data_IF_584665685914
#
_entry.id   IF_584665685914
#
_cell.length_a   1.000
_cell.length_b   1.000
_cell.length_c   1.000
_cell.angle_alpha   90.00
_cell.angle_beta   90.00
_cell.angle_gamma   90.00
#
_symmetry.space_group_name_H-M   'P 1'
#
loop_
_entity.id
_entity.type
_entity.pdbx_description
1 polymer ?
#
# COMPACT_ATOMS: atom_id res chain seq x y z
N UNK A 1 -51.48 13.10 -40.73
CA UNK A 1 -49.95 13.61 -39.33
C UNK A 1 -49.29 12.50 -39.00
N UNK A 2 -48.54 11.34 -39.80
CA UNK A 2 -47.85 10.35 -38.94
C UNK A 2 -46.53 11.09 -38.46
N UNK A 3 -46.04 10.58 -37.29
CA UNK A 3 -45.24 10.57 -36.42
C UNK A 3 -44.04 9.54 -36.36
N UNK A 4 -42.88 9.88 -37.37
CA UNK A 4 -42.09 9.09 -37.59
C UNK A 4 -40.94 8.86 -36.15
N UNK A 5 -41.32 7.75 -35.73
CA UNK A 5 -40.52 7.95 -33.98
C UNK A 5 -38.87 7.20 -34.97
N UNK A 6 -37.57 8.11 -34.24
CA UNK A 6 -36.53 7.83 -34.96
C UNK A 6 -35.82 6.78 -33.66
N UNK A 7 -35.55 5.69 -34.06
CA UNK A 7 -34.84 5.11 -33.40
C UNK A 7 -33.18 5.45 -33.45
N UNK A 8 -33.02 6.00 -32.02
CA UNK A 8 -31.13 5.72 -32.01
C UNK A 8 -30.59 4.73 -31.55
N UNK A 9 -30.49 3.70 -32.24
CA UNK A 9 -29.32 2.48 -31.65
C UNK A 9 -27.97 3.06 -30.77
N UNK A 10 -28.23 2.85 -30.26
CA UNK A 10 -26.55 3.33 -29.23
C UNK A 10 -26.11 2.22 -29.38
N UNK A 11 -24.83 1.87 -29.86
CA UNK A 11 -23.95 0.48 -30.58
C UNK A 11 -22.99 1.06 -28.93
N UNK A 12 -23.70 0.16 -28.41
CA UNK A 12 -21.80 0.22 -26.73
C UNK A 12 -21.12 -1.13 -27.49
N UNK A 13 -20.19 -0.40 -28.19
CA UNK A 13 -18.97 -0.63 -28.51
C UNK A 13 -18.13 -1.33 -26.83
N UNK A 14 -18.60 -2.53 -26.85
CA UNK A 14 -18.09 -3.18 -25.89
C UNK A 14 -16.74 -3.69 -26.55
N UNK A 15 -15.67 -2.91 -26.50
CA UNK A 15 -14.37 -3.28 -26.48
C UNK A 15 -13.79 -4.40 -25.95
N UNK A 16 -13.76 -5.91 -26.47
CA UNK A 16 -13.27 -7.20 -25.54
C UNK A 16 -11.81 -6.59 -25.90
N UNK A 17 -11.47 -6.33 -24.53
CA UNK A 17 -10.43 -6.58 -24.63
C UNK A 17 -10.01 -7.62 -23.87
N UNK A 18 -9.02 -8.79 -25.12
CA UNK A 18 -8.40 -10.00 -24.36
C UNK A 18 -7.59 -9.86 -23.37
N UNK A 19 -8.36 -10.70 -22.52
CA UNK A 19 -7.45 -10.89 -20.83
C UNK A 19 -6.13 -10.83 -21.43
N UNK A 20 -5.19 -9.88 -21.28
CA UNK A 20 -3.56 -9.83 -21.06
C UNK A 20 -3.55 -10.40 -19.99
N UNK A 21 -2.48 -11.73 -19.93
CA UNK A 21 -1.66 -12.33 -18.84
C UNK A 21 -0.52 -11.16 -18.19
N UNK A 22 -0.25 -11.21 -17.17
CA UNK A 22 0.88 -10.19 -16.91
C UNK A 22 2.39 -10.81 -16.99
N UNK A 23 3.40 -10.07 -16.99
CA UNK A 23 4.65 -11.23 -17.53
C UNK A 23 5.24 -11.82 -17.08
N UNK A 24 5.56 -12.94 -17.55
CA UNK A 24 6.23 -14.42 -16.30
C UNK A 24 7.38 -13.59 -15.94
N UNK A 25 7.80 -14.71 -14.63
CA UNK A 25 9.06 -14.68 -13.83
C UNK A 25 10.39 -14.42 -14.40
N UNK A 26 10.25 -14.82 -15.75
CA UNK A 26 11.50 -15.01 -16.29
C UNK A 26 11.50 -13.71 -16.79
N UNK A 27 10.27 -13.18 -17.38
CA UNK A 27 10.51 -11.76 -17.76
C UNK A 27 10.96 -10.52 -17.23
N UNK A 28 9.71 -10.25 -15.89
CA UNK A 28 10.30 -9.48 -14.98
C UNK A 28 11.92 -9.92 -14.67
N UNK A 29 12.29 -11.07 -14.21
CA UNK A 29 13.72 -10.95 -14.21
C UNK A 29 14.74 -10.63 -15.03
N UNK A 30 14.06 -10.92 -16.29
CA UNK A 30 15.09 -10.13 -17.37
C UNK A 30 15.12 -8.41 -17.34
N UNK A 31 14.10 -7.81 -16.98
CA UNK A 31 13.96 -6.39 -17.13
C UNK A 31 14.55 -5.88 -15.72
N UNK A 32 14.31 -6.69 -14.30
CA UNK A 32 15.49 -6.18 -13.82
C UNK A 32 16.72 -6.43 -13.66
N UNK A 33 17.34 -7.19 -14.83
CA UNK A 33 18.82 -7.70 -14.45
C UNK A 33 19.07 -8.60 -13.68
N UNK A 34 18.21 -9.44 -13.33
CA UNK A 34 18.20 -10.65 -11.98
C UNK A 34 18.47 -11.83 -12.79
N UNK A 35 19.22 -12.76 -12.22
CA UNK A 35 19.33 -14.35 -12.45
C UNK A 35 17.53 -14.71 -12.19
N UNK A 36 17.42 -14.53 -11.75
CA UNK A 36 15.75 -14.99 -11.14
C UNK A 36 14.80 -14.34 -10.07
N UNK A 37 13.47 -14.48 -9.93
CA UNK A 37 12.59 -13.59 -9.44
C UNK A 37 11.56 -15.12 -8.92
N UNK A 38 11.06 -14.93 -7.46
CA UNK A 38 9.98 -15.61 -7.03
C UNK A 38 9.21 -14.51 -6.77
N UNK A 39 7.48 -14.52 -7.36
CA UNK A 39 6.35 -13.91 -7.62
C UNK A 39 6.06 -13.94 -5.98
N UNK A 40 6.03 -12.96 -4.95
CA UNK A 40 5.17 -13.40 -4.11
C UNK A 40 3.57 -12.69 -4.13
N UNK A 41 3.03 -11.71 -4.83
CA UNK A 41 2.22 -11.31 -5.29
C UNK A 41 1.61 -10.40 -6.56
N UNK A 42 0.79 -10.78 -7.40
CA UNK A 42 0.25 -9.23 -8.68
C UNK A 42 -1.02 -8.99 -8.47
N UNK A 43 -1.28 -7.76 -8.95
CA UNK A 43 -2.40 -7.63 -9.81
C UNK A 43 -2.61 -6.67 -10.43
N UNK A 44 -3.57 -6.69 -11.19
CA UNK A 44 -3.65 -5.59 -12.21
C UNK A 44 -4.59 -4.37 -12.29
N UNK A 45 -4.90 -3.35 -12.85
CA UNK A 45 -5.33 -2.44 -12.38
C UNK A 45 -5.08 -0.94 -13.39
N UNK A 46 -6.10 -0.09 -13.49
CA UNK A 46 -5.64 1.15 -14.17
C UNK A 46 -5.33 2.19 -13.28
N UNK A 47 -4.18 1.64 -13.08
CA UNK A 47 -3.26 3.04 -12.01
C UNK A 47 -2.75 4.42 -12.56
N UNK A 48 -3.27 4.46 -14.00
CA UNK A 48 -2.31 6.07 -14.36
C UNK A 48 -4.07 7.12 -14.85
N UNK A 49 -4.84 6.24 -14.69
CA UNK A 49 -6.39 6.48 -14.95
C UNK A 49 -6.48 7.07 -16.62
N UNK A 50 -5.68 6.21 -17.52
CA UNK A 50 -5.60 6.78 -18.66
C UNK A 50 -6.44 5.15 -19.64
N UNK A 51 -7.30 4.78 -18.80
CA UNK A 51 -8.45 3.57 -19.14
C UNK A 51 -7.15 2.09 -19.69
N UNK A 52 -5.94 1.84 -19.34
CA UNK A 52 -4.76 0.80 -19.66
C UNK A 52 -4.72 0.50 -18.30
N UNK A 53 -4.76 -0.71 -18.49
CA UNK A 53 -3.94 -1.66 -16.55
C UNK A 53 -2.46 -1.65 -17.03
N UNK A 54 -1.84 -1.27 -15.74
CA UNK A 54 -0.70 -1.27 -15.18
C UNK A 54 -0.66 -2.85 -14.91
N UNK A 55 0.22 -3.68 -14.68
CA UNK A 55 0.62 -4.77 -13.59
C UNK A 55 1.48 -4.69 -12.71
N UNK A 56 1.41 -4.53 -11.34
CA UNK A 56 1.90 -4.48 -10.09
C UNK A 56 2.53 -6.01 -9.13
N UNK A 57 3.55 -5.99 -8.84
CA UNK A 57 4.27 -7.13 -8.29
C UNK A 57 4.84 -6.88 -7.21
N UNK A 58 4.73 -7.66 -6.12
CA UNK A 58 6.17 -7.95 -4.92
C UNK A 58 6.51 -9.16 -5.29
N UNK A 59 7.92 -9.23 -5.91
CA UNK A 59 9.00 -10.38 -5.80
C UNK A 59 10.17 -10.67 -5.15
N UNK A 60 10.41 -11.63 -4.94
CA UNK A 60 11.55 -11.56 -3.90
C UNK A 60 13.04 -11.84 -5.20
N UNK A 61 13.94 -11.26 -5.32
CA UNK A 61 15.11 -11.16 -5.98
C UNK A 61 15.93 -12.57 -5.82
N UNK A 62 16.97 -13.37 -6.90
CA UNK A 62 18.02 -13.96 -6.38
C UNK A 62 19.49 -13.51 -5.53
N UNK A 63 19.33 -11.82 -5.19
CA UNK A 63 19.92 -11.34 -4.68
C UNK A 63 20.25 -11.27 -3.10
N UNK A 64 21.32 -11.36 -2.39
CA UNK A 64 21.05 -11.53 -1.44
C UNK A 64 21.40 -10.52 -0.31
N UNK A 65 20.82 -9.50 0.07
CA UNK A 65 21.37 -8.20 1.04
C UNK A 65 20.82 -8.46 2.58
N UNK A 66 22.30 -8.34 3.27
CA UNK A 66 21.88 -8.49 4.50
C UNK A 66 21.31 -9.98 5.36
N UNK A 67 22.03 -11.24 4.51
CA UNK A 67 20.95 -12.61 4.85
C UNK A 67 19.68 -13.00 4.38
N UNK A 68 18.92 -11.91 3.54
CA UNK A 68 17.62 -11.85 3.23
C UNK A 68 17.41 -11.96 1.80
N UNK A 69 16.58 -12.62 0.79
CA UNK A 69 16.47 -11.87 -0.04
C UNK A 69 16.10 -10.47 -0.66
N UNK A 70 16.63 -10.21 -1.81
CA UNK A 70 15.98 -8.48 -1.82
C UNK A 70 14.72 -8.59 -2.31
N UNK A 71 13.85 -7.76 -1.62
CA UNK A 71 12.50 -8.02 -2.09
C UNK A 71 11.87 -6.58 -3.09
N UNK A 72 10.91 -6.68 -4.07
CA UNK A 72 11.24 -5.56 -5.10
C UNK A 72 9.63 -5.21 -5.15
N UNK A 73 9.18 -4.05 -5.05
CA UNK A 73 7.73 -4.31 -6.04
C UNK A 73 8.22 -3.92 -7.15
N UNK A 74 7.37 -3.94 -8.53
CA UNK A 74 7.93 -4.03 -9.90
C UNK A 74 6.46 -3.53 -10.80
N UNK A 75 6.48 -2.46 -11.22
CA UNK A 75 5.18 -1.91 -12.13
C UNK A 75 5.24 -2.08 -13.65
N UNK A 76 4.94 -2.60 -14.32
CA UNK A 76 5.25 -2.67 -15.75
C UNK A 76 3.80 -2.05 -16.80
N UNK A 77 4.29 -1.37 -17.61
CA UNK A 77 2.75 -0.83 -18.83
C UNK A 77 3.04 -1.84 -19.50
N UNK A 78 1.77 -1.80 -20.64
CA UNK A 78 1.75 -2.99 -21.31
C UNK A 78 2.13 -1.31 -22.51
N UNK A 79 2.78 -2.40 -23.26
CA UNK A 79 3.00 -1.36 -24.58
C UNK A 79 3.39 -2.26 -25.90
N UNK A 80 2.38 -1.43 -26.63
CA UNK A 80 1.85 -2.75 -28.29
C UNK A 80 1.69 -4.05 -27.73
N UNK A 81 2.72 -4.49 -27.27
CA UNK A 81 3.08 -6.15 -27.97
C UNK A 81 3.29 -6.83 -26.81
N UNK A 82 3.90 -5.95 -25.83
CA UNK A 82 4.88 -6.30 -24.37
C UNK A 82 4.83 -5.42 -23.46
N UNK A 83 4.93 -6.33 -22.23
CA UNK A 83 5.21 -5.45 -21.14
C UNK A 83 6.87 -5.11 -20.75
N UNK A 84 6.53 -3.39 -20.77
CA UNK A 84 7.96 -2.82 -20.24
C UNK A 84 7.64 -2.47 -18.74
N UNK A 85 9.11 -2.61 -17.85
CA UNK A 85 9.07 -2.26 -16.88
C UNK A 85 9.15 -0.65 -16.83
N UNK A 86 8.17 -0.23 -15.62
CA UNK A 86 8.05 1.40 -15.71
C UNK A 86 8.37 1.80 -14.72
N UNK A 87 8.69 1.25 -13.61
CA UNK A 87 9.38 1.76 -12.09
C UNK A 87 9.27 0.21 -11.43
N UNK A 88 10.67 0.00 -10.29
CA UNK A 88 10.74 -0.48 -9.32
C UNK A 88 11.66 -0.13 -8.02
N UNK A 89 11.32 -0.68 -6.87
CA UNK A 89 11.38 -0.04 -5.73
C UNK A 89 11.63 -0.88 -4.50
N UNK A 90 12.58 -1.36 -4.14
CA UNK A 90 12.80 -2.09 -2.64
C UNK A 90 12.70 -1.37 -1.78
N UNK A 91 12.37 0.26 -1.81
CA UNK A 91 12.00 0.81 -0.39
C UNK A 91 10.69 0.80 0.07
N UNK A 92 9.67 0.27 -0.87
CA UNK A 92 8.10 0.41 -0.69
C UNK A 92 7.83 -0.69 0.08
N UNK A 93 8.57 -2.18 0.34
CA UNK A 93 8.36 -3.26 0.63
C UNK A 93 9.31 -3.64 1.71
N UNK A 94 8.96 -4.36 2.62
CA UNK A 94 9.76 -5.12 4.10
C UNK A 94 9.65 -6.38 3.34
N UNK A 95 11.46 -6.53 3.84
CA UNK A 95 12.22 -8.01 3.68
C UNK A 95 11.31 -9.04 4.08
N UNK A 96 11.29 -10.30 4.20
CA UNK A 96 10.95 -11.59 4.87
C UNK A 96 11.06 -11.85 6.72
N UNK A 97 12.39 -10.94 6.90
CA UNK A 97 12.56 -10.74 8.62
C UNK A 97 12.26 -10.02 9.14
N UNK A 98 11.18 -9.07 8.83
CA UNK A 98 11.30 -7.72 9.26
C UNK A 98 10.01 -7.65 10.10
N UNK A 99 9.17 -8.84 9.84
CA UNK A 99 8.05 -8.98 10.63
C UNK A 99 8.05 -9.46 12.24
N UNK A 100 8.86 -9.79 12.69
CA UNK A 100 9.00 -9.97 13.96
C UNK A 100 8.96 -11.55 14.14
N UNK A 101 8.30 -11.81 15.41
CA UNK A 101 7.67 -13.06 15.51
C UNK A 101 6.79 -13.94 14.44
N UNK A 102 6.15 -12.96 14.38
CA UNK A 102 4.94 -13.26 13.21
C UNK A 102 5.59 -14.19 12.19
N UNK A 103 7.03 -13.69 11.61
CA UNK A 103 7.38 -13.82 10.50
C UNK A 103 7.57 -13.03 9.58
N UNK A 104 7.57 -13.27 7.91
CA UNK A 104 7.40 -12.52 6.54
C UNK A 104 6.25 -11.40 6.96
N UNK A 105 6.25 -9.90 6.80
CA UNK A 105 5.30 -9.37 7.19
C UNK A 105 4.80 -8.62 5.72
N UNK A 106 5.01 -9.02 4.82
CA UNK A 106 4.01 -8.70 3.66
C UNK A 106 2.68 -9.57 3.37
N UNK A 107 1.62 -8.33 3.39
CA UNK A 107 0.51 -9.47 3.60
C UNK A 107 -0.27 -9.31 2.21
N UNK A 108 -0.31 -7.99 1.24
CA UNK A 108 -0.91 -7.79 -0.17
C UNK A 108 -0.41 -6.77 -0.83
N UNK A 109 -0.56 -6.77 -1.60
CA UNK A 109 -0.47 -5.97 -3.12
C UNK A 109 -1.37 -5.90 -4.41
N UNK A 110 -2.05 -4.56 -4.18
CA UNK A 110 -2.90 -4.35 -5.55
C UNK A 110 -3.25 -2.99 -6.02
N UNK A 111 -4.21 -3.02 -7.02
CA UNK A 111 -4.55 -1.87 -7.80
C UNK A 111 -5.76 -1.29 -7.91
N UNK A 112 -6.26 -0.33 -6.92
CA UNK A 112 -7.84 0.15 -6.76
C UNK A 112 -7.60 1.76 -6.89
N UNK A 113 -8.99 2.44 -7.11
CA UNK A 113 -9.30 3.51 -7.24
C UNK A 113 -8.05 4.54 -7.88
N UNK A 114 -7.19 3.89 -8.90
CA UNK A 114 -5.73 5.02 -9.26
C UNK A 114 -5.03 4.82 -8.22
N UNK A 115 -4.44 3.79 -7.45
CA UNK A 115 -3.45 3.65 -6.63
C UNK A 115 -3.29 2.53 -6.12
N UNK A 116 -1.77 2.29 -6.58
CA UNK A 116 -0.90 1.12 -5.87
C UNK A 116 -1.01 0.68 -4.09
N UNK A 117 -1.80 0.11 -3.52
CA UNK A 117 -1.56 -0.41 -2.58
C UNK A 117 -0.85 -1.38 -1.85
N UNK A 118 0.30 -1.27 -0.35
CA UNK A 118 1.01 -2.16 -0.44
C UNK A 118 0.79 -2.26 1.18
N UNK A 119 0.52 -3.44 1.60
CA UNK A 119 0.31 -4.10 2.75
C UNK A 119 1.04 -4.85 3.82
N UNK A 120 1.62 -4.44 4.85
CA UNK A 120 2.39 -5.48 5.88
C UNK A 120 1.43 -5.21 7.18
N UNK A 121 2.15 -6.61 8.24
CA UNK A 121 1.82 -6.43 8.93
C UNK A 121 2.94 -7.43 9.79
N UNK A 122 3.15 -7.05 11.11
CA UNK A 122 4.00 -8.05 11.65
C UNK A 122 3.98 -7.81 13.40
N UNK A 123 5.05 -8.18 14.18
CA UNK A 123 4.99 -7.77 15.66
C UNK A 123 5.02 -9.56 16.47
N UNK A 124 4.66 -9.46 17.98
CA UNK A 124 4.53 -10.52 18.74
C UNK A 124 3.22 -10.45 19.02
N UNK A 125 3.20 -10.00 20.93
CA UNK A 125 2.98 -9.63 22.01
C UNK A 125 1.69 -8.47 21.27
N UNK A 126 2.97 -7.20 21.05
CA UNK A 126 2.26 -5.83 20.45
C UNK A 126 2.63 -6.28 18.52
N UNK A 127 1.56 -6.38 18.25
CA UNK A 127 1.39 -6.18 16.61
C UNK A 127 0.76 -5.06 16.03
N UNK A 128 1.11 -4.84 14.81
CA UNK A 128 1.64 -3.78 13.77
C UNK A 128 1.14 -3.82 12.47
N UNK A 129 0.59 -3.14 12.25
CA UNK A 129 0.11 -2.97 10.39
C UNK A 129 0.33 -2.18 10.00
N UNK A 130 0.48 -2.03 8.65
CA UNK A 130 0.71 -0.73 8.12
C UNK A 130 0.47 -1.22 6.36
N UNK A 131 -0.58 -0.03 5.83
CA UNK A 131 -0.64 0.35 4.30
C UNK A 131 -0.11 1.69 3.62
N UNK A 132 0.54 1.39 2.73
CA UNK A 132 0.63 2.95 2.11
C UNK A 132 0.30 2.62 0.86
N UNK A 133 -0.47 3.96 0.15
CA UNK A 133 -1.16 3.86 -0.91
C UNK A 133 -0.44 4.48 -1.71
N UNK A 134 0.32 4.45 -3.42
CA UNK A 134 0.83 5.44 -3.87
C UNK A 134 -0.03 5.70 -5.19
N UNK A 135 0.06 7.32 -5.74
CA UNK A 135 -0.69 7.42 -6.92
C UNK A 135 0.46 8.20 -7.75
N UNK A 136 0.14 8.08 -9.34
CA UNK A 136 1.13 8.76 -9.96
C UNK A 136 1.25 10.31 -10.16
N UNK A 137 2.20 11.01 -10.09
CA UNK A 137 2.56 12.28 -10.20
C UNK A 137 3.74 12.49 -11.10
N UNK A 138 2.97 12.63 -12.24
CA UNK A 138 3.70 12.52 -13.36
C UNK A 138 4.36 11.28 -14.12
N UNK A 139 5.74 10.99 -13.68
CA UNK A 139 6.58 9.67 -14.19
C UNK A 139 6.46 8.54 -12.40
N UNK A 140 6.18 9.82 -11.62
CA UNK A 140 6.43 8.95 -10.32
C UNK A 140 5.55 8.20 -9.33
N UNK A 141 5.49 7.37 -8.66
CA UNK A 141 4.34 7.05 -8.00
C UNK A 141 4.88 7.59 -6.42
N UNK A 142 4.03 8.42 -5.79
CA UNK A 142 4.02 9.40 -4.72
C UNK A 142 3.50 9.05 -3.88
N UNK A 143 3.47 8.52 -2.62
CA UNK A 143 2.14 8.34 -1.60
C UNK A 143 1.68 9.22 -1.19
N UNK A 144 0.33 8.57 -1.70
CA UNK A 144 -1.07 9.81 -0.48
C UNK A 144 -1.47 9.21 0.53
N UNK A 145 -1.54 8.59 0.31
CA UNK A 145 -2.28 8.44 2.12
C UNK A 145 -1.10 6.98 2.39
N UNK A 146 -1.23 7.07 4.01
CA UNK A 146 -0.48 6.05 4.89
C UNK A 146 -1.55 5.54 5.82
N UNK A 147 -1.93 3.84 6.35
CA UNK A 147 -2.52 3.99 7.45
C UNK A 147 -1.61 3.15 8.13
N UNK A 148 -1.66 2.98 9.17
CA UNK A 148 -0.92 2.24 10.18
C UNK A 148 -1.52 1.70 11.90
N UNK A 149 -1.69 1.13 12.52
CA UNK A 149 -1.91 0.64 13.23
C UNK A 149 -1.05 -0.13 14.62
N UNK A 150 -0.90 0.30 15.82
CA UNK A 150 -0.03 -0.16 16.43
C UNK A 150 -0.82 -0.95 18.16
N UNK A 151 -0.58 -1.90 18.96
CA UNK A 151 -1.26 -2.24 19.82
C UNK A 151 -0.96 -4.02 19.84
N UNK A 152 -1.30 -4.30 21.88
CA UNK A 152 -0.97 -5.23 22.67
C UNK A 152 -2.41 -5.82 22.96
N UNK A 153 -2.76 -7.13 22.57
CA UNK A 153 -4.31 -7.62 23.31
C UNK A 153 -4.62 -7.45 24.73
N UNK A 154 -5.49 -6.34 25.27
CA UNK A 154 -5.97 -6.04 26.09
C UNK A 154 -5.23 -4.61 26.70
N UNK A 155 -5.30 -4.27 26.14
CA UNK A 155 -3.87 -3.13 26.33
C UNK A 155 -4.64 -1.60 25.83
N UNK A 156 -4.01 -1.26 24.67
CA UNK A 156 -4.30 -0.26 23.65
C UNK A 156 -4.45 -0.61 22.01
N UNK A 157 -5.05 0.25 21.42
CA UNK A 157 -4.56 -0.11 19.75
C UNK A 157 -5.03 1.54 19.47
N UNK A 158 -3.75 2.01 19.00
CA UNK A 158 -3.83 3.13 18.36
C UNK A 158 -3.53 2.66 16.50
N UNK A 159 -4.78 3.56 16.08
CA UNK A 159 -4.46 3.68 14.72
C UNK A 159 -4.24 5.28 14.07
N UNK A 160 -3.39 5.28 12.78
CA UNK A 160 -3.20 6.19 12.04
C UNK A 160 -4.02 6.49 10.85
N UNK A 161 -3.67 7.35 10.26
CA UNK A 161 -4.86 7.55 8.63
C UNK A 161 -4.15 8.70 8.62
N UNK A 162 -3.30 9.03 7.82
CA UNK A 162 -2.27 10.46 6.99
C UNK A 162 -2.52 10.32 5.85
N UNK A 163 -3.06 11.07 4.98
CA UNK A 163 -4.05 11.63 3.60
C UNK A 163 -2.50 12.62 3.43
N UNK A 164 -1.61 13.02 2.50
CA UNK A 164 -0.52 13.01 1.80
C UNK A 164 -1.45 14.18 0.71
N UNK A 165 -2.39 14.27 0.70
CA UNK A 165 -3.38 14.89 -0.73
C UNK A 165 -4.07 15.75 -0.23
N UNK A 166 -4.58 15.54 1.19
CA UNK A 166 -5.73 16.40 1.42
C UNK A 166 -4.63 17.48 2.96
N UNK A 167 -3.92 16.91 3.03
CA UNK A 167 -2.41 17.23 3.53
C UNK A 167 -3.34 16.79 5.61
N UNK A 168 -4.12 16.15 5.68
CA UNK A 168 -4.57 15.90 7.40
C UNK A 168 -3.91 14.49 7.64
N UNK A 169 -3.81 14.42 8.87
CA UNK A 169 -3.57 13.01 10.11
C UNK A 169 -4.77 13.22 10.88
N UNK A 170 -5.39 11.47 11.06
CA UNK A 170 -6.07 11.37 12.11
C UNK A 170 -5.40 10.02 13.20
N UNK A 171 -5.31 10.36 14.00
CA UNK A 171 -4.93 9.65 15.51
C UNK A 171 -6.28 8.82 16.07
N UNK A 172 -6.56 7.36 16.29
CA UNK A 172 -7.55 6.78 17.27
C UNK A 172 -7.35 6.19 17.61
N UNK A 173 -7.31 5.75 19.29
CA UNK A 173 -6.60 5.29 19.90
C UNK A 173 -7.87 4.95 20.64
N UNK A 174 -8.16 3.44 20.70
CA UNK A 174 -9.25 2.28 21.51
C UNK A 174 -8.33 1.67 22.28
N UNK A 175 -8.56 1.66 23.73
CA UNK A 175 -8.07 0.47 24.65
C UNK A 175 -9.46 -0.53 24.98
N UNK A 176 -8.95 -1.97 25.04
CA UNK A 176 -9.39 -2.95 24.61
C UNK A 176 -9.88 -2.94 25.97
N UNK A 177 -11.33 -3.89 26.23
CA UNK A 177 -11.48 -4.18 27.82
C UNK A 177 -11.15 -5.56 27.61
N UNK A 178 -10.37 -6.52 28.54
CA UNK A 178 -10.02 -7.57 29.16
C UNK A 178 -10.93 -8.40 29.44
N UNK A 179 -11.66 -9.69 28.93
CA UNK A 179 -12.10 -10.52 29.69
C UNK A 179 -11.49 -11.01 31.00
N UNK A 180 -12.73 -10.98 32.54
CA UNK A 180 -12.35 -10.87 33.86
C UNK A 180 -11.13 -12.10 33.43
N UNK A 181 -10.21 -11.10 34.66
CA UNK A 181 -8.81 -12.62 34.47
C UNK A 181 -7.04 -12.45 33.80
N UNK A 182 -7.05 -11.16 33.13
CA UNK A 182 -6.53 -11.28 32.61
C UNK A 182 -6.30 -9.48 32.57
N UNK A 183 -5.45 -9.29 33.23
CA UNK A 183 -5.26 -7.79 33.76
C UNK A 183 -5.61 -7.35 34.23
N UNK A 184 -5.13 -6.13 35.23
CA UNK A 184 -5.94 -5.18 35.83
C UNK A 184 -6.38 -4.27 35.38
N UNK A 185 -7.58 -4.56 34.94
CA UNK A 185 -8.70 -3.40 34.40
C UNK A 185 -9.00 -2.04 35.08
N UNK A 186 -8.30 -1.49 36.16
CA UNK A 186 -8.70 -0.35 37.65
C UNK A 186 -8.48 0.83 36.92
N UNK A 187 -7.44 0.94 35.60
CA UNK A 187 -7.01 2.15 35.42
C UNK A 187 -7.42 2.41 33.65
N UNK A 188 -8.48 1.94 33.58
CA UNK A 188 -8.88 1.88 31.80
C UNK A 188 -9.80 2.69 31.27
N UNK A 189 -10.38 4.00 31.89
CA UNK A 189 -11.80 4.92 31.11
C UNK A 189 -11.60 4.35 29.52
N UNK A 190 -12.09 3.83 29.43
CA UNK A 190 -12.73 3.20 28.06
C UNK A 190 -13.04 4.54 27.02
N UNK A 191 -12.73 5.82 26.79
CA UNK A 191 -13.31 6.62 26.04
C UNK A 191 -12.37 6.73 24.87
N UNK A 192 -12.60 5.91 23.36
CA UNK A 192 -11.89 6.37 22.17
C UNK A 192 -11.65 7.88 22.08
N UNK A 193 -10.15 8.07 21.59
CA UNK A 193 -9.92 9.35 21.26
C UNK A 193 -9.74 9.54 20.25
N UNK A 194 -9.60 10.29 19.38
CA UNK A 194 -9.94 10.60 18.54
C UNK A 194 -9.55 12.15 17.84
N UNK A 195 -8.45 12.43 16.87
CA UNK A 195 -7.83 13.60 16.92
C UNK A 195 -7.63 13.77 15.40
N UNK A 196 -8.20 14.86 14.72
CA UNK A 196 -7.44 15.21 13.30
C UNK A 196 -7.28 16.78 13.22
N UNK A 197 -5.91 16.64 12.34
CA UNK A 197 -5.89 18.09 12.69
C UNK A 197 -4.25 18.02 10.97
N UNK A 198 -4.24 19.00 10.51
CA UNK A 198 -3.91 19.52 9.44
C UNK A 198 -2.20 19.35 9.32
N UNK A 199 -1.76 18.75 8.52
CA UNK A 199 -0.32 18.51 8.62
C UNK A 199 0.45 19.25 7.42
N UNK A 200 1.58 19.58 6.90
CA UNK A 200 2.26 20.42 6.29
C UNK A 200 2.01 19.99 4.42
N UNK A 201 1.34 20.76 4.43
CA UNK A 201 1.21 20.51 2.66
C UNK A 201 2.61 20.88 1.96
N UNK A 202 2.80 19.84 0.74
CA UNK A 202 3.29 19.52 -0.27
C UNK A 202 4.55 18.24 -0.14
N UNK A 203 4.45 17.89 1.51
CA UNK A 203 5.49 16.39 1.56
C UNK A 203 5.08 15.49 0.52
N UNK A 204 6.06 15.07 -0.14
CA UNK A 204 6.64 14.57 -1.46
C UNK A 204 7.20 13.10 -0.97
N UNK A 205 6.98 12.06 -0.84
CA UNK A 205 7.47 10.64 -0.78
C UNK A 205 7.33 9.92 -1.61
N UNK A 206 8.40 9.22 -2.89
CA UNK A 206 8.01 8.33 -3.78
C UNK A 206 8.38 6.95 -3.56
N UNK A 207 7.61 6.37 -4.34
CA UNK A 207 8.23 4.65 -4.04
C UNK A 207 9.48 4.20 -3.49
N UNK A 208 10.60 4.93 -4.10
CA UNK A 208 11.66 4.23 -3.91
C UNK A 208 12.70 4.55 -2.84
N UNK A 209 12.03 6.11 -2.05
CA UNK A 209 12.50 6.74 -1.03
C UNK A 209 11.30 6.69 0.36
N UNK A 210 10.76 5.67 0.22
CA UNK A 210 10.21 5.24 1.01
C UNK A 210 10.64 4.93 2.68
N UNK A 211 11.66 3.99 2.54
CA UNK A 211 12.91 3.77 4.03
C UNK A 211 13.43 4.38 3.89
N UNK A 212 14.00 5.74 3.43
CA UNK A 212 14.75 7.07 3.54
C UNK A 212 13.62 7.93 3.90
N UNK A 213 12.83 7.96 4.18
CA UNK A 213 12.09 8.95 4.76
C UNK A 213 11.16 9.16 5.83
N UNK A 214 11.84 9.37 6.40
CA UNK A 214 12.04 9.59 8.56
C UNK A 214 10.94 10.97 8.49
N UNK A 215 9.48 10.89 8.24
CA UNK A 215 8.92 12.22 8.78
C UNK A 215 7.69 12.05 10.17
N UNK A 216 7.67 12.54 11.05
CA UNK A 216 7.76 11.93 12.38
C UNK A 216 5.81 13.01 11.96
N UNK A 217 4.92 12.57 12.93
CA UNK A 217 4.10 13.11 13.32
C UNK A 217 3.58 12.79 14.85
N UNK A 218 2.79 13.95 15.10
CA UNK A 218 2.75 14.67 16.37
C UNK A 218 1.77 14.75 16.30
N UNK A 219 0.52 14.53 17.24
CA UNK A 219 -0.71 14.61 17.72
C UNK A 219 -0.96 16.37 18.27
N UNK A 220 -1.66 17.25 18.10
CA UNK A 220 -1.35 18.46 18.61
C UNK A 220 -1.84 18.84 20.58
N UNK A 221 -2.83 17.79 20.67
CA UNK A 221 -3.83 17.67 21.92
C UNK A 221 -2.80 16.62 22.82
N UNK A 222 -3.09 15.43 22.51
CA UNK A 222 -2.63 14.62 23.18
C UNK A 222 -0.92 13.96 23.22
N UNK A 223 -0.08 14.41 21.96
CA UNK A 223 1.47 14.30 22.40
C UNK A 223 1.20 12.72 21.57
N UNK A 224 0.44 12.01 20.85
CA UNK A 224 0.69 10.74 20.58
C UNK A 224 1.66 10.95 18.76
N UNK A 225 2.46 9.85 18.62
CA UNK A 225 3.50 10.15 17.65
C UNK A 225 3.41 8.94 16.43
N UNK A 226 3.40 9.19 15.48
CA UNK A 226 3.87 7.97 14.13
C UNK A 226 4.88 8.30 13.64
N UNK A 227 5.26 7.64 12.90
CA UNK A 227 6.71 8.13 11.76
C UNK A 227 5.94 7.43 10.52
N UNK A 228 6.38 7.97 9.35
CA UNK A 228 6.27 7.04 8.13
C UNK A 228 7.46 7.01 7.33
#
# INVERSE_FOLDING_TARGET
MMLAKCFILVVTSHACHGQVDGPAEKEIAAQLNRASVELLKSDMGDLTGDGFLEYAAAVDTDIILDGQKERMVVIFRWNEDRWLLWTSSSSSVLGSEEGGVLGDPFQDLGIQDQKLWIAHSGGSNWRWSMEDAYRREGEDLVLSEHRSSWGSFCEVLERWEIDLTEALATCEIEREECPEGFGDNSHLDSIPMTETWSIPKGLRITIDHRKDSIVRFVSPIHGFETTL
#
